data_IF_619417745959
#
_entry.id   IF_619417745959
#
_cell.length_a   1.000
_cell.length_b   1.000
_cell.length_c   1.000
_cell.angle_alpha   90.00
_cell.angle_beta   90.00
_cell.angle_gamma   90.00
#
_symmetry.space_group_name_H-M   'P 1'
#
loop_
_entity.id
_entity.type
_entity.pdbx_description
1 polymer ?
#
# COMPACT_ATOMS: atom_id res chain seq x y z
N UNK A 1 9.62 5.94 -8.67
CA UNK A 1 8.52 7.18 -8.48
C UNK A 1 8.83 7.62 -7.50
N UNK A 2 8.61 9.19 -7.00
CA UNK A 2 8.87 9.55 -5.79
C UNK A 2 7.61 10.78 -5.05
N UNK A 3 7.12 10.54 -5.62
CA UNK A 3 5.46 10.91 -5.37
C UNK A 3 5.03 10.07 -3.93
N UNK A 4 4.15 10.46 -3.35
CA UNK A 4 4.21 9.93 -1.53
C UNK A 4 3.38 8.09 -1.99
N UNK A 5 2.99 8.52 -3.31
CA UNK A 5 1.55 7.18 -3.54
C UNK A 5 2.57 6.28 -4.84
N UNK A 6 3.49 6.25 -5.13
CA UNK A 6 4.23 6.17 -6.51
C UNK A 6 5.69 4.97 -5.62
N UNK A 7 5.46 3.80 -5.94
CA UNK A 7 6.29 2.64 -4.93
C UNK A 7 7.61 3.10 -6.28
N UNK A 8 9.11 2.52 -5.51
CA UNK A 8 9.91 2.36 -6.23
C UNK A 8 10.72 0.97 -5.72
N UNK A 9 10.71 -0.27 -6.29
CA UNK A 9 11.46 -1.01 -5.86
C UNK A 9 11.42 -1.67 -4.71
N UNK A 10 9.94 -1.96 -4.45
CA UNK A 10 9.33 -2.94 -2.86
C UNK A 10 9.89 -3.83 -2.76
N UNK A 11 10.18 -4.27 -1.96
CA UNK A 11 10.87 -5.66 -1.14
C UNK A 11 9.91 -6.31 -0.38
N UNK A 12 8.76 -5.77 0.27
CA UNK A 12 8.38 -6.45 1.14
C UNK A 12 6.93 -5.91 1.78
N UNK A 13 5.47 -6.74 1.69
CA UNK A 13 4.33 -6.53 1.83
C UNK A 13 3.82 -7.45 3.28
N UNK A 14 3.04 -6.68 4.33
CA UNK A 14 2.73 -7.07 5.32
C UNK A 14 1.42 -6.53 5.83
N UNK A 15 0.23 -7.55 6.19
CA UNK A 15 -0.96 -7.24 6.40
C UNK A 15 -1.18 -7.38 8.09
N UNK A 16 -1.21 -6.43 8.44
CA UNK A 16 -2.00 -6.19 10.16
C UNK A 16 -2.63 -5.79 10.33
N UNK A 17 -3.63 -5.96 11.62
CA UNK A 17 -4.38 -4.93 12.21
C UNK A 17 -5.36 -3.76 11.32
N UNK A 18 -5.92 -4.62 9.94
CA UNK A 18 -6.30 -3.60 8.99
C UNK A 18 -5.94 -2.70 8.23
N UNK A 19 -4.17 -2.91 8.33
CA UNK A 19 -3.72 -2.22 7.36
C UNK A 19 -2.96 -2.53 6.56
N UNK A 20 -2.47 -2.66 5.44
CA UNK A 20 -1.11 -2.76 4.36
C UNK A 20 0.21 -2.02 4.70
N UNK A 21 0.84 -2.90 4.74
CA UNK A 21 2.33 -2.47 4.88
C UNK A 21 2.82 -2.22 3.74
N UNK A 22 3.75 -1.42 3.39
CA UNK A 22 4.90 -1.80 1.91
C UNK A 22 6.48 -1.17 2.38
N UNK A 23 6.91 -2.35 2.33
CA UNK A 23 8.75 -2.00 2.17
C UNK A 23 8.83 -1.09 0.80
N UNK A 24 8.53 0.28 0.52
CA UNK A 24 9.09 0.82 -0.16
C UNK A 24 10.11 1.39 -0.61
N UNK A 25 11.73 0.11 -0.44
CA UNK A 25 12.70 0.37 -0.50
C UNK A 25 13.88 1.24 -1.12
N UNK A 26 13.49 0.92 -2.76
CA UNK A 26 13.91 1.94 -3.59
C UNK A 26 13.69 3.98 -3.30
N UNK A 27 13.13 3.88 -2.17
CA UNK A 27 12.45 5.51 -1.73
C UNK A 27 12.54 5.58 -0.27
N UNK A 28 13.52 4.72 0.65
CA UNK A 28 13.98 4.33 1.72
C UNK A 28 12.49 4.94 3.02
N UNK A 29 11.22 3.83 2.23
CA UNK A 29 10.08 4.05 3.56
C UNK A 29 9.32 3.09 3.64
N UNK A 30 8.57 3.18 4.83
CA UNK A 30 7.34 2.32 4.99
C UNK A 30 6.02 3.25 4.49
N UNK A 31 5.27 2.70 3.78
CA UNK A 31 4.31 3.33 3.33
C UNK A 31 2.89 2.34 4.28
N UNK A 32 1.59 2.95 4.83
CA UNK A 32 0.65 2.53 5.33
C UNK A 32 -0.59 2.75 4.39
N UNK A 33 -1.96 1.34 4.09
CA UNK A 33 -3.02 2.06 3.57
C UNK A 33 -3.93 1.44 4.63
N UNK A 34 -4.52 2.13 4.48
CA UNK A 34 -6.17 1.34 5.38
C UNK A 34 -6.81 1.06 4.41
N UNK A 35 -7.36 -0.13 3.69
CA UNK A 35 -7.86 -1.00 2.80
C UNK A 35 -9.56 -0.39 3.39
N UNK A 36 -10.34 0.37 2.14
CA UNK A 36 -11.83 0.37 2.09
C UNK A 36 -12.49 -0.80 1.38
N UNK A 37 -13.14 -1.33 1.53
CA UNK A 37 -14.21 -2.13 0.45
C UNK A 37 -14.33 -1.70 -0.84
N UNK A 38 -13.65 -0.55 -1.07
CA UNK A 38 -14.15 0.00 -2.23
C UNK A 38 -13.32 0.34 -3.37
N UNK A 39 -13.31 -1.51 -3.32
CA UNK A 39 -12.54 -1.40 -5.04
C UNK A 39 -13.03 -0.80 -5.82
N UNK A 40 -12.54 0.12 -6.62
CA UNK A 40 -12.93 0.67 -7.91
C UNK A 40 -13.40 -0.39 -8.76
N UNK A 41 -14.84 0.05 -9.39
CA UNK A 41 -15.86 -0.72 -10.26
C UNK A 41 -15.99 -2.02 -9.52
N UNK A 42 -16.19 -2.29 -8.62
CA UNK A 42 -16.39 -3.89 -7.54
C UNK A 42 -17.54 -3.23 -6.86
N UNK A 43 -18.82 -3.43 -6.95
CA UNK A 43 -19.97 -3.07 -6.01
C UNK A 43 -19.92 -4.27 -4.40
N UNK A 44 -19.49 -3.43 -3.81
CA UNK A 44 -19.82 -4.11 -2.39
C UNK A 44 -21.51 -4.47 -2.16
N UNK A 45 -21.91 -5.85 -2.09
CA UNK A 45 -23.17 -6.19 -1.46
C UNK A 45 -23.42 -5.35 -0.28
#
# INVERSE_FOLDING_TARGET
>A
GTTGDKLNAPQGVCYLNRTLYISDTGNNRVLRFKLTYDIEGIPVP
#
